data_IF_161641654628
#
_entry.id   IF_161641654628
#
_cell.length_a   1.000
_cell.length_b   1.000
_cell.length_c   1.000
_cell.angle_alpha   90.00
_cell.angle_beta   90.00
_cell.angle_gamma   90.00
#
_symmetry.space_group_name_H-M   'P 1'
#
loop_
_entity.id
_entity.type
_entity.pdbx_description
1 polymer ?
#
# COMPACT_ATOMS: atom_id res chain seq x y z
N UNK A 1 -6.52 -12.35 16.92
CA UNK A 1 -5.96 -12.83 15.92
C UNK A 1 -4.68 -11.38 16.17
N UNK A 2 -3.51 -12.48 16.41
CA UNK A 2 -2.04 -11.97 16.38
C UNK A 2 -2.13 -11.56 15.60
N UNK A 3 -1.46 -9.87 15.53
CA UNK A 3 -0.45 -9.28 13.93
C UNK A 3 0.32 -10.44 13.48
N UNK A 4 0.96 -10.83 12.59
CA UNK A 4 2.03 -11.32 11.96
C UNK A 4 3.12 -10.26 11.33
N UNK A 5 2.32 -8.87 11.38
CA UNK A 5 2.87 -7.67 10.80
C UNK A 5 4.00 -7.11 12.20
N UNK A 6 5.27 -7.10 11.35
CA UNK A 6 6.37 -6.03 12.35
C UNK A 6 6.30 -4.45 11.64
N UNK A 7 6.69 -3.52 12.60
CA UNK A 7 7.10 -2.31 11.96
C UNK A 7 7.92 -1.61 12.75
N UNK A 8 8.62 -0.95 11.21
CA UNK A 8 10.23 -0.15 12.29
C UNK A 8 10.10 1.20 11.19
N UNK A 9 10.49 2.27 11.57
CA UNK A 9 10.56 3.25 11.74
C UNK A 9 11.58 3.74 10.26
N UNK A 10 11.09 4.17 9.31
CA UNK A 10 12.45 4.03 8.19
C UNK A 10 13.64 5.17 8.61
N UNK A 11 14.72 5.08 8.64
CA UNK A 11 15.51 5.67 9.30
C UNK A 11 16.36 6.91 8.12
N UNK A 12 16.44 5.79 6.94
CA UNK A 12 17.93 6.48 5.78
C UNK A 12 16.55 5.85 4.67
N UNK A 13 17.84 7.02 3.70
CA UNK A 13 16.60 6.01 2.17
C UNK A 13 16.63 4.74 2.04
N UNK A 14 15.66 4.00 1.79
CA UNK A 14 15.61 2.82 0.98
C UNK A 14 15.38 2.38 -0.49
N UNK A 15 16.28 2.11 -1.02
CA UNK A 15 15.85 1.43 -2.37
C UNK A 15 15.11 0.11 -2.62
N UNK A 16 14.16 0.49 -3.64
CA UNK A 16 13.50 -0.43 -4.55
C UNK A 16 14.15 -1.03 -5.59
N UNK A 17 14.47 -2.24 -6.15
CA UNK A 17 15.05 -2.91 -7.12
C UNK A 17 14.22 -3.44 -8.11
N UNK A 18 14.05 -3.40 -9.46
CA UNK A 18 13.59 -4.66 -10.24
C UNK A 18 13.36 -5.73 -9.87
N UNK A 19 12.46 -6.93 -9.45
CA UNK A 19 12.73 -8.16 -9.19
C UNK A 19 13.23 -8.61 -10.66
N UNK A 20 13.99 -8.39 -11.68
CA UNK A 20 14.40 -9.49 -12.76
C UNK A 20 15.92 -8.56 -13.09
N UNK A 21 16.02 -7.66 -12.97
CA UNK A 21 17.65 -7.38 -13.02
C UNK A 21 18.27 -6.75 -11.56
N UNK A 22 17.58 -6.47 -10.33
CA UNK A 22 18.56 -6.05 -9.40
C UNK A 22 18.71 -4.15 -9.59
N UNK A 23 18.42 -3.48 -10.97
CA UNK A 23 18.21 -2.30 -11.09
C UNK A 23 17.80 -1.44 -10.44
N UNK A 24 17.89 -0.20 -9.24
CA UNK A 24 17.28 0.19 -8.75
C UNK A 24 15.87 0.94 -9.45
N UNK A 25 14.71 0.98 -9.06
CA UNK A 25 13.84 1.50 -9.75
C UNK A 25 13.17 2.45 -8.50
N UNK A 26 12.89 2.45 -7.48
CA UNK A 26 12.11 3.71 -6.87
C UNK A 26 13.56 3.82 -5.43
N UNK A 27 12.96 4.93 -5.12
CA UNK A 27 13.46 5.32 -3.97
C UNK A 27 12.43 5.96 -2.79
N UNK A 28 12.42 5.45 -1.35
CA UNK A 28 11.66 6.14 -0.62
C UNK A 28 12.64 6.71 0.87
N UNK A 29 12.39 8.08 1.11
CA UNK A 29 13.12 8.51 2.47
C UNK A 29 12.26 8.23 3.56
N UNK A 30 13.13 8.09 4.36
CA UNK A 30 12.25 8.82 6.19
C UNK A 30 10.91 9.24 5.81
N UNK A 31 10.72 10.61 5.46
CA UNK A 31 9.78 11.49 4.97
C UNK A 31 9.48 11.59 3.30
N UNK A 32 8.53 12.30 3.58
CA UNK A 32 7.95 12.63 1.92
C UNK A 32 7.12 11.32 1.04
N UNK A 33 7.12 11.50 -0.44
CA UNK A 33 6.46 10.52 -1.16
C UNK A 33 8.28 9.73 -1.94
N UNK A 34 7.14 8.34 -2.02
CA UNK A 34 8.27 7.53 -2.38
C UNK A 34 8.16 8.41 -4.14
N UNK A 35 9.48 7.87 -4.63
CA UNK A 35 10.33 8.46 -6.05
C UNK A 35 10.54 7.81 -6.53
N UNK A 36 10.01 7.47 -7.88
CA UNK A 36 10.58 6.52 -9.09
C UNK A 36 11.67 7.62 -9.48
N UNK A 37 13.46 6.56 -9.56
CA UNK A 37 14.47 7.34 -10.11
C UNK A 37 14.56 6.88 -11.88
N UNK A 38 13.38 6.50 -12.16
CA UNK A 38 13.59 6.52 -13.77
C UNK A 38 12.39 6.96 -14.61
N UNK A 39 11.34 7.64 -13.69
CA UNK A 39 10.88 8.88 -14.64
C UNK A 39 9.59 9.10 -13.72
N UNK A 40 8.79 10.16 -13.94
CA UNK A 40 7.62 10.62 -13.23
C UNK A 40 6.46 9.50 -13.11
N UNK A 41 6.05 8.71 -14.16
CA UNK A 41 5.39 7.81 -14.18
C UNK A 41 6.23 6.58 -14.29
N UNK A 42 6.35 5.20 -13.38
CA UNK A 42 6.28 4.30 -13.30
C UNK A 42 5.27 3.44 -13.58
N UNK A 43 3.80 3.83 -12.77
CA UNK A 43 2.79 3.07 -12.47
C UNK A 43 1.86 3.58 -13.52
N UNK A 44 1.40 3.08 -14.62
CA UNK A 44 0.01 2.96 -15.61
C UNK A 44 -1.14 2.52 -14.56
N UNK A 45 -1.72 3.09 -13.59
CA UNK A 45 -3.19 2.95 -13.04
C UNK A 45 -3.74 2.32 -14.63
N UNK A 46 -3.33 0.83 -14.43
CA UNK A 46 -4.09 -0.50 -15.05
C UNK A 46 -5.30 -0.86 -14.07
N UNK A 47 -6.49 -0.47 -14.40
CA UNK A 47 -7.49 -0.35 -13.85
C UNK A 47 -7.77 -1.51 -13.39
N UNK A 48 -8.30 -1.70 -12.24
CA UNK A 48 -9.59 -2.72 -11.44
C UNK A 48 -9.14 -4.15 -11.59
N UNK A 49 -7.70 -4.43 -11.61
CA UNK A 49 -7.22 -6.04 -11.76
C UNK A 49 -7.06 -7.23 -10.81
N UNK A 50 -7.97 -6.07 -9.52
CA UNK A 50 -8.14 -7.48 -8.23
C UNK A 50 -9.70 -7.03 -7.94
N UNK A 51 -10.46 -7.59 -9.31
CA UNK A 51 -11.60 -7.29 -9.60
C UNK A 51 -12.47 -8.12 -7.97
N UNK A 52 -13.28 -7.35 -7.43
CA UNK A 52 -13.71 -7.82 -6.27
C UNK A 52 -13.03 -7.96 -5.08
N UNK A 53 -12.36 -7.56 -4.69
CA UNK A 53 -11.77 -7.12 -3.15
C UNK A 53 -13.01 -7.42 -2.20
N UNK A 54 -13.72 -5.78 -2.67
CA UNK A 54 -15.03 -6.21 -1.64
C UNK A 54 -15.87 -7.28 -1.14
N UNK A 55 -16.17 -7.72 -2.40
CA UNK A 55 -16.81 -9.05 -2.21
C UNK A 55 -15.86 -10.17 -1.96
N UNK A 56 -14.91 -10.17 -1.93
CA UNK A 56 -13.87 -11.30 -0.96
C UNK A 56 -13.62 -10.79 0.28
N UNK A 57 -13.79 -9.73 0.95
CA UNK A 57 -13.82 -9.59 2.14
C UNK A 57 -14.88 -9.89 2.95
N UNK A 58 -14.92 -10.72 4.47
CA UNK A 58 -15.45 -10.87 5.32
C UNK A 58 -16.37 -9.67 5.79
N UNK A 59 -17.43 -9.73 6.32
CA UNK A 59 -18.01 -8.40 6.96
C UNK A 59 -17.33 -7.79 8.27
N UNK A 60 -16.67 -8.44 8.88
CA UNK A 60 -15.63 -7.79 9.78
C UNK A 60 -14.72 -7.14 9.26
N UNK A 61 -13.93 -7.86 8.35
CA UNK A 61 -12.63 -6.96 7.56
C UNK A 61 -13.22 -5.79 6.75
N UNK A 62 -14.92 -5.87 6.32
CA UNK A 62 -14.93 -4.13 6.01
C UNK A 62 -15.28 -3.40 7.13
N UNK A 63 -15.15 -3.75 8.60
CA UNK A 63 -15.46 -3.19 10.01
C UNK A 63 -14.91 -2.72 10.99
N UNK A 64 -14.04 -1.96 11.33
CA UNK A 64 -14.46 -0.61 10.89
C UNK A 64 -13.18 -0.52 10.19
N UNK A 65 -13.20 0.43 8.88
CA UNK A 65 -11.77 1.04 8.44
C UNK A 65 -12.55 0.94 6.87
N UNK A 66 -12.37 2.71 6.60
CA UNK A 66 -12.94 3.15 5.02
C UNK A 66 -11.24 2.61 4.42
N UNK A 67 -11.23 1.97 3.41
CA UNK A 67 -10.39 1.46 2.79
C UNK A 67 -10.52 1.84 1.03
N UNK A 68 -8.93 2.40 0.52
CA UNK A 68 -9.02 1.95 -0.65
C UNK A 68 -7.88 0.72 -1.00
N UNK A 69 -7.84 -0.22 -2.37
CA UNK A 69 -6.97 -0.32 -3.37
C UNK A 69 -6.22 -0.24 -4.51
N UNK A 70 -5.36 -0.06 -4.65
CA UNK A 70 -5.00 0.20 -6.49
C UNK A 70 -4.02 -0.97 -6.42
N UNK A 71 -3.48 -0.64 -8.08
CA UNK A 71 -2.77 -2.04 -8.74
C UNK A 71 -2.01 -1.06 -9.78
N UNK A 72 -0.80 -1.07 -9.61
CA UNK A 72 -0.03 -0.49 -10.02
C UNK A 72 1.18 -1.15 -10.84
N UNK A 73 1.05 -1.00 -12.76
CA UNK A 73 2.10 -1.73 -13.33
C UNK A 73 3.39 -0.60 -13.59
N UNK A 74 4.23 -1.11 -13.15
CA UNK A 74 5.44 -0.56 -13.49
C UNK A 74 6.68 -1.30 -14.48
N UNK A 75 7.73 -0.79 -15.32
CA UNK A 75 8.35 -1.23 -15.94
C UNK A 75 9.73 -0.65 -16.10
N UNK A 76 10.96 -1.37 -15.94
CA UNK A 76 12.16 -1.45 -15.33
C UNK A 76 12.89 -0.79 -16.83
N UNK A 77 13.37 0.33 -16.98
CA UNK A 77 13.92 1.40 -18.10
C UNK A 77 15.43 0.54 -18.29
N UNK A 78 16.37 -0.70 -17.26
CA UNK A 78 16.98 -1.30 -17.74
C UNK A 78 17.10 -2.85 -18.59
N UNK A 79 16.15 -3.47 -17.66
CA UNK A 79 15.40 -4.69 -18.22
C UNK A 79 14.48 -5.00 -19.22
N UNK A 80 13.41 -3.94 -19.26
CA UNK A 80 12.44 -3.55 -20.00
C UNK A 80 11.15 -4.27 -19.44
N UNK A 81 11.59 -5.19 -18.55
CA UNK A 81 10.54 -5.93 -17.68
C UNK A 81 9.66 -5.61 -17.32
N UNK A 82 8.37 -5.77 -16.79
CA UNK A 82 7.28 -5.15 -16.12
C UNK A 82 7.51 -6.06 -15.20
N UNK A 83 6.90 -5.11 -14.06
CA UNK A 83 6.52 -5.31 -12.49
C UNK A 83 5.57 -4.77 -12.07
N UNK A 84 5.08 -5.17 -10.95
CA UNK A 84 3.84 -4.50 -10.17
C UNK A 84 4.17 -4.12 -8.86
N UNK A 85 3.19 -3.40 -8.11
CA UNK A 85 2.97 -2.84 -6.78
C UNK A 85 1.27 -3.08 -6.63
N UNK A 86 0.38 -3.60 -5.32
CA UNK A 86 -0.17 -3.05 -4.81
C UNK A 86 -0.27 -2.40 -3.68
N UNK A 87 -1.36 -1.19 -3.71
CA UNK A 87 -1.65 -0.23 -2.35
C UNK A 87 -2.95 -0.90 -2.02
N UNK A 88 -2.68 -0.72 -0.60
CA UNK A 88 -3.64 -0.72 0.41
C UNK A 88 -3.67 0.07 1.72
N UNK A 89 -5.13 1.09 1.57
CA UNK A 89 -4.96 2.69 1.90
C UNK A 89 -5.89 2.65 3.09
N UNK A 90 -5.86 2.66 4.32
CA UNK A 90 -6.83 2.44 5.45
C UNK A 90 -6.44 4.02 6.36
N UNK A 91 -8.05 4.26 6.18
CA UNK A 91 -8.56 5.01 7.42
C UNK A 91 -9.09 4.87 8.45
N UNK A 92 -8.84 4.45 9.96
CA UNK A 92 -9.56 3.92 10.81
C UNK A 92 -10.80 4.34 10.71
N UNK A 93 -11.53 4.69 10.43
CA UNK A 93 -13.51 5.41 10.43
C UNK A 93 -14.14 4.79 9.82
N UNK A 94 -15.37 4.69 10.84
CA UNK A 94 -16.55 4.05 10.62
C UNK A 94 -17.47 5.36 9.98
N UNK A 95 -17.32 5.01 8.81
CA UNK A 95 -18.79 5.58 7.54
C UNK A 95 -20.11 5.16 8.07
N UNK A 96 -21.09 6.06 8.48
CA UNK A 96 -22.27 5.44 8.71
C UNK A 96 -23.40 6.28 7.67
N UNK A 97 -22.65 6.73 6.84
CA UNK A 97 -23.87 7.53 5.81
C UNK A 97 -24.36 6.73 4.63
N UNK A 98 -24.02 5.31 4.62
CA UNK A 98 -24.41 4.27 3.77
C UNK A 98 -24.15 4.69 2.64
N UNK A 99 -23.19 5.79 2.06
CA UNK A 99 -23.15 5.92 0.26
C UNK A 99 -21.65 4.66 0.22
N UNK A 100 -21.36 5.12 -1.22
CA UNK A 100 -19.83 4.04 -1.40
C UNK A 100 -18.79 4.98 -1.01
N UNK A 101 -18.14 4.32 -0.07
CA UNK A 101 -16.93 5.35 0.46
C UNK A 101 -16.06 6.31 -0.80
N UNK A 102 -15.69 5.69 -1.93
CA UNK A 102 -15.20 6.64 -2.64
C UNK A 102 -16.08 8.17 -3.03
N UNK A 103 -16.91 8.22 -2.87
CA UNK A 103 -17.49 9.44 -3.34
C UNK A 103 -18.32 10.46 -1.64
N UNK A 104 -17.28 10.09 -0.49
CA UNK A 104 -17.42 10.77 0.32
C UNK A 104 -16.16 11.41 0.89
N UNK A 105 -16.04 12.40 1.46
CA UNK A 105 -15.03 13.14 2.30
C UNK A 105 -13.50 12.38 2.48
N UNK A 106 -14.19 10.98 3.57
CA UNK A 106 -12.73 10.41 3.35
C UNK A 106 -12.33 9.63 2.46
N UNK A 107 -13.53 9.23 1.37
CA UNK A 107 -13.05 8.19 -0.15
C UNK A 107 -11.90 9.68 -0.93
N UNK A 108 -12.01 10.73 -0.61
CA UNK A 108 -10.91 12.08 -1.40
C UNK A 108 -10.03 11.60 -0.59
N UNK A 109 -9.52 11.79 0.70
CA UNK A 109 -8.19 11.53 1.25
C UNK A 109 -8.17 10.03 0.48
N UNK A 110 -8.91 8.62 0.65
CA UNK A 110 -8.13 7.63 0.39
C UNK A 110 -7.94 7.37 -1.37
N UNK A 111 -8.65 8.13 -2.31
CA UNK A 111 -8.29 8.02 -3.27
C UNK A 111 -7.02 9.05 -3.69
N UNK A 112 -6.22 10.19 -2.54
CA UNK A 112 -5.28 10.91 -2.50
C UNK A 112 -5.88 12.77 -3.60
N UNK A 113 -7.49 12.55 -3.55
CA UNK A 113 -7.53 13.38 -4.11
C UNK A 113 -7.56 14.89 -3.25
N UNK A 114 -7.47 14.80 -2.03
CA UNK A 114 -6.86 15.80 -0.76
C UNK A 114 -5.70 16.27 -1.18
N UNK A 115 -5.27 17.45 -0.48
CA UNK A 115 -3.99 17.43 -0.48
C UNK A 115 -3.68 17.13 0.88
N UNK A 116 -2.59 16.41 1.08
CA UNK A 116 -2.30 16.02 2.61
C UNK A 116 -0.42 16.42 2.67
N UNK A 117 -0.09 16.80 3.44
CA UNK A 117 1.51 16.93 4.08
C UNK A 117 2.26 15.01 3.67
N UNK A 118 3.43 15.70 3.73
CA UNK A 118 4.61 14.95 3.47
C UNK A 118 4.45 13.23 4.27
N UNK A 119 4.06 12.24 3.97
CA UNK A 119 4.15 11.14 5.00
C UNK A 119 5.31 10.52 5.48
N UNK A 120 5.22 10.07 6.71
CA UNK A 120 6.16 9.74 7.69
C UNK A 120 6.20 7.87 6.90
N UNK A 121 7.49 7.70 6.85
CA UNK A 121 7.69 6.01 5.88
C UNK A 121 7.94 5.18 7.15
N UNK A 122 7.74 3.51 6.96
CA UNK A 122 7.44 2.69 7.74
C UNK A 122 7.99 1.76 7.09
N UNK A 123 8.73 1.04 7.23
CA UNK A 123 8.87 -0.53 6.99
C UNK A 123 8.16 -1.40 7.43
N UNK A 124 7.79 -2.24 6.92
CA UNK A 124 6.40 -3.41 7.54
C UNK A 124 7.51 -4.94 7.47
N UNK A 125 7.52 -5.56 8.11
CA UNK A 125 8.35 -6.78 7.50
C UNK A 125 6.86 -8.14 8.14
N UNK A 126 7.18 -9.23 7.01
CA UNK A 126 6.47 -10.40 7.48
C UNK A 126 7.19 -11.42 7.22
N UNK A 127 7.19 -12.83 7.63
CA UNK A 127 7.84 -14.02 7.70
C UNK A 127 6.89 -15.30 7.49
N UNK A 128 5.72 -14.92 7.10
CA UNK A 128 4.54 -16.24 7.10
C UNK A 128 4.53 -16.78 5.80
N UNK A 129 4.35 -15.73 4.89
CA UNK A 129 4.06 -16.10 3.65
C UNK A 129 5.12 -15.99 2.66
N UNK A 130 5.65 -17.07 2.18
CA UNK A 130 6.91 -17.09 0.93
C UNK A 130 6.68 -16.53 -0.06
N UNK A 131 5.32 -16.42 -0.82
CA UNK A 131 4.55 -15.96 -1.89
C UNK A 131 4.62 -14.23 -1.95
N UNK A 132 4.43 -13.89 -0.37
CA UNK A 132 4.22 -12.35 -0.37
C UNK A 132 5.71 -11.66 -0.05
N UNK A 133 6.22 -10.57 -0.85
CA UNK A 133 7.38 -9.59 -0.50
C UNK A 133 7.43 -9.66 1.18
N UNK A 134 8.75 -10.03 1.69
CA UNK A 134 9.10 -10.08 3.36
C UNK A 134 8.97 -8.85 3.62
N UNK A 135 8.84 -7.92 3.32
CA UNK A 135 8.61 -6.52 3.54
C UNK A 135 8.77 -5.24 2.79
N UNK A 136 7.77 -4.42 2.92
CA UNK A 136 7.08 -2.95 2.04
C UNK A 136 7.47 -1.89 2.56
N UNK A 137 7.23 -0.89 2.13
CA UNK A 137 6.66 0.52 2.74
C UNK A 137 5.57 0.92 3.22
N UNK A 138 5.02 1.53 4.44
CA UNK A 138 3.74 1.94 5.08
C UNK A 138 4.21 3.50 5.20
N UNK A 139 3.34 4.40 4.25
CA UNK A 139 3.51 5.35 4.51
C UNK A 139 2.00 5.91 5.02
N UNK A 140 2.45 7.15 6.50
CA UNK A 140 1.43 7.40 7.28
C UNK A 140 0.96 8.76 6.68
N UNK A 141 -0.03 9.62 6.27
CA UNK A 141 -0.47 10.49 6.43
C UNK A 141 -1.46 11.18 7.16
N UNK A 142 -1.13 12.09 7.62
CA UNK A 142 -2.13 12.77 9.19
C UNK A 142 -3.46 13.22 8.12
N UNK A 143 -4.22 12.40 8.82
CA UNK A 143 -5.60 13.64 7.60
C UNK A 143 -6.78 14.20 9.15
N UNK A 144 -7.47 14.79 8.68
CA UNK A 144 -8.74 15.28 9.57
C UNK A 144 -9.79 14.19 10.01
N UNK A 145 -9.56 12.94 10.03
CA UNK A 145 -10.15 11.69 10.21
C UNK A 145 -9.36 10.66 11.13
N UNK A 146 -8.03 11.08 11.31
CA UNK A 146 -7.12 10.58 11.67
C UNK A 146 -6.31 10.19 10.91
N UNK A 147 -5.09 9.12 11.03
CA UNK A 147 -4.39 8.69 10.11
C UNK A 147 -4.71 7.67 9.40
N UNK A 148 -4.18 7.99 7.84
CA UNK A 148 -4.23 7.42 7.03
C UNK A 148 -3.04 6.44 6.81
N UNK A 149 -3.01 5.04 6.54
CA UNK A 149 -1.76 4.08 6.79
C UNK A 149 -1.96 3.38 4.85
N UNK A 150 -1.11 3.85 3.97
CA UNK A 150 -0.55 3.54 3.02
C UNK A 150 0.22 2.25 2.61
N UNK A 151 0.02 1.18 2.42
CA UNK A 151 1.16 0.27 2.00
C UNK A 151 1.16 -0.41 0.40
N UNK A 152 2.44 0.16 0.30
CA UNK A 152 2.59 -0.14 -0.94
C UNK A 152 3.80 -1.67 -1.01
N UNK A 153 2.93 -2.48 -1.59
CA UNK A 153 3.48 -4.01 -1.63
C UNK A 153 4.10 -4.39 -2.46
N UNK A 154 4.80 -5.05 -3.04
CA UNK A 154 5.04 -5.32 -4.60
C UNK A 154 6.95 -4.94 -5.05
N UNK A 155 7.45 -4.34 -6.04
CA UNK A 155 8.43 -4.43 -6.83
C UNK A 155 7.93 -6.09 -7.16
N UNK A 156 7.18 -6.82 -7.46
CA UNK A 156 6.81 -8.12 -7.70
C UNK A 156 6.74 -8.12 -9.43
N UNK A 157 7.42 -9.57 -10.12
CA UNK A 157 7.54 -9.90 -11.19
C UNK A 157 6.10 -9.51 -12.02
N UNK A 158 5.32 -9.10 -12.67
CA UNK A 158 4.82 -9.13 -13.48
C UNK A 158 4.03 -10.65 -13.86
N UNK A 159 4.64 -11.45 -14.35
CA UNK A 159 4.32 -12.56 -14.43
C UNK A 159 3.92 -13.52 -13.54
N UNK A 160 3.84 -12.69 -12.23
CA UNK A 160 2.76 -13.23 -11.10
C UNK A 160 1.69 -12.81 -10.72
N UNK A 161 1.70 -11.62 -11.51
CA UNK A 161 -0.02 -11.15 -11.67
C UNK A 161 -1.24 -11.83 -11.19
N UNK A 162 -1.56 -12.69 -12.19
CA UNK A 162 -2.48 -13.53 -11.62
C UNK A 162 -2.81 -14.53 -10.96
N UNK A 163 -1.59 -14.45 -9.92
CA UNK A 163 -1.32 -15.63 -8.95
C UNK A 163 -1.23 -14.93 -7.60
N UNK A 164 -1.10 -13.22 -7.58
CA UNK A 164 -0.55 -12.72 -6.60
C UNK A 164 -1.93 -11.99 -5.56
N UNK A 165 -2.42 -11.14 -7.25
CA UNK A 165 -3.29 -10.13 -6.49
C UNK A 165 -4.47 -10.60 -4.94
N UNK A 166 -4.50 -12.00 -5.13
CA UNK A 166 -6.47 -12.22 -4.37
C UNK A 166 -4.98 -12.56 -3.15
N UNK A 167 -4.05 -13.13 -3.27
CA UNK A 167 -2.73 -13.62 -2.07
C UNK A 167 -2.90 -12.61 -1.40
N UNK A 168 -2.52 -11.17 -1.69
CA UNK A 168 -2.23 -10.08 -1.13
C UNK A 168 -3.40 -9.75 0.47
N UNK A 169 -4.69 -10.43 -0.05
CA UNK A 169 -5.83 -10.42 0.47
C UNK A 169 -5.86 -11.33 2.12
N UNK A 170 -4.66 -12.11 1.93
CA UNK A 170 -4.54 -12.58 3.39
C UNK A 170 -3.88 -12.12 4.28
N UNK A 171 -3.15 -10.87 3.72
CA UNK A 171 -2.47 -10.00 4.51
C UNK A 171 -3.55 -8.81 5.29
N UNK A 172 -4.89 -8.89 4.89
CA UNK A 172 -5.97 -7.23 5.06
C UNK A 172 -6.32 -6.84 6.32
N UNK A 173 -6.55 -8.46 7.28
CA UNK A 173 -6.37 -8.08 8.45
C UNK A 173 -5.53 -7.70 9.44
N UNK A 174 -4.32 -8.07 8.72
CA UNK A 174 -2.97 -7.53 9.50
C UNK A 174 -2.31 -6.31 9.49
N UNK A 175 -2.63 -5.85 7.96
CA UNK A 175 -2.43 -4.49 7.55
C UNK A 175 -3.62 -3.81 7.82
N UNK A 176 -4.90 -4.09 8.31
CA UNK A 176 -5.75 -2.82 9.31
C UNK A 176 -5.19 -2.91 10.87
N UNK A 177 -4.58 -3.77 10.73
CA UNK A 177 -4.31 -3.70 12.93
C UNK A 177 -2.61 -2.99 12.71
N UNK A 178 -1.81 -2.94 11.90
CA UNK A 178 -0.54 -2.75 11.89
C UNK A 178 -0.90 -0.80 11.76
N UNK A 179 -0.74 -0.03 13.10
CA UNK A 179 -0.29 1.20 12.85
C UNK A 179 0.80 1.30 13.14
N UNK A 180 1.32 2.86 12.61
CA UNK A 180 2.35 3.71 13.55
C UNK A 180 1.73 4.03 14.76
N UNK A 181 2.24 3.76 16.45
CA UNK A 181 1.89 4.54 17.35
C UNK A 181 2.11 6.18 17.38
N UNK A 182 0.56 6.73 17.48
CA UNK A 182 1.42 8.29 17.69
C UNK A 182 1.79 8.27 18.84
N UNK A 183 3.18 8.61 18.92
CA UNK A 183 3.67 9.32 20.35
C UNK A 183 2.57 10.16 20.88
N UNK A 184 2.19 9.65 22.14
CA UNK A 184 1.89 10.16 23.19
C UNK A 184 2.59 11.20 23.46
N UNK A 185 2.88 12.69 23.31
CA UNK A 185 3.30 13.58 24.35
C UNK A 185 2.78 13.70 25.05
#
# INVERSE_FOLDING_TARGET
>A
MNNILTLSKLKKERAGCCPHCGEIVFKTQPTGWSKSVQGKYIFSIGGDTIGGVWQKLTDEQKTPNAFYYDFNVGCCRFCFESFFAVGFYFINHNDESGYDIERTDIGSYLLLNEEMGEPDNYIISQSVYADIPSNWVMSVFKTPYGNMYKHTIGLIDSERLNEDGDILLRLFDSLKLIQAESNKD
#
